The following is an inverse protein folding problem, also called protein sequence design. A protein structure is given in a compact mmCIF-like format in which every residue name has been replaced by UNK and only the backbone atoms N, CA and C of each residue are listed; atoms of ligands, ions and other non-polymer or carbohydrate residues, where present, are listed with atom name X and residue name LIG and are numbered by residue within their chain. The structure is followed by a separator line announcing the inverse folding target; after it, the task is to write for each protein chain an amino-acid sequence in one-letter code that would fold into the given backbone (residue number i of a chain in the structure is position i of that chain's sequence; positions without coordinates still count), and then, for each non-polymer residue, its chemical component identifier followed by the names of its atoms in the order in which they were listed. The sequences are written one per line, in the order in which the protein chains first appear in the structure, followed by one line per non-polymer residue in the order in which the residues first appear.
data_IF_601791417395
#
_entry.id   IF_601791417395
#
_cell.length_a   1.000
_cell.length_b   1.000
_cell.length_c   1.000
_cell.angle_alpha   90.00
_cell.angle_beta   90.00
_cell.angle_gamma   90.00
#
_symmetry.space_group_name_H-M   'P 1'
#
loop_
_entity.id
_entity.type
_entity.pdbx_description
1 polymer ?
#
# COMPACT_ATOMS: atom_id res chain seq x y z
N UNK A 1 19.15 14.80 -21.50
CA UNK A 1 19.55 13.50 -20.02
C UNK A 1 18.74 14.66 -19.27
N UNK A 2 17.49 13.75 -19.08
CA UNK A 2 16.51 14.09 -17.88
C UNK A 2 17.56 13.67 -16.92
N UNK A 3 17.99 14.86 -15.82
CA UNK A 3 18.13 14.63 -14.25
C UNK A 3 17.47 14.24 -13.38
N UNK A 4 17.26 13.12 -12.92
CA UNK A 4 16.82 12.13 -12.48
C UNK A 4 17.05 12.92 -10.76
N UNK A 5 16.17 13.70 -10.79
CA UNK A 5 16.09 14.08 -9.31
C UNK A 5 15.88 12.78 -8.11
N UNK A 6 17.00 12.61 -7.56
CA UNK A 6 17.26 11.45 -6.81
C UNK A 6 16.54 11.58 -5.60
N UNK A 7 15.37 10.83 -5.61
CA UNK A 7 14.94 10.84 -4.83
C UNK A 7 14.79 10.12 -3.39
N UNK A 8 15.41 10.74 -2.52
CA UNK A 8 16.70 9.50 -1.61
C UNK A 8 16.28 8.09 -0.85
N UNK A 9 14.55 8.58 -0.40
CA UNK A 9 14.14 7.33 0.09
C UNK A 9 13.38 6.39 -0.84
N UNK A 10 13.44 7.01 -2.03
CA UNK A 10 12.57 5.92 -3.22
C UNK A 10 14.14 4.90 -3.94
N UNK A 11 15.24 5.58 -3.80
CA UNK A 11 16.72 4.84 -4.20
C UNK A 11 17.27 4.15 -3.02
N UNK A 12 16.97 4.57 -1.68
CA UNK A 12 17.13 3.79 -0.57
C UNK A 12 16.05 2.03 -0.44
N UNK A 13 14.70 2.66 -1.12
CA UNK A 13 13.77 1.46 -1.01
C UNK A 13 14.28 0.10 -2.15
N UNK A 14 14.27 0.55 -3.14
CA UNK A 14 15.02 -0.18 -4.10
C UNK A 14 16.17 -1.01 -3.98
N UNK A 15 17.28 -0.14 -3.02
CA UNK A 15 18.50 -0.65 -2.99
C UNK A 15 18.45 -1.57 -1.90
N UNK A 16 17.46 -1.03 -0.54
CA UNK A 16 16.94 -1.96 0.43
C UNK A 16 16.63 -3.62 0.00
N UNK A 17 15.98 -3.58 -0.90
CA UNK A 17 15.27 -4.93 -1.37
C UNK A 17 16.05 -5.85 -2.72
N UNK A 18 17.06 -4.88 -2.78
CA UNK A 18 18.16 -5.55 -4.29
C UNK A 18 16.89 -5.13 -5.42
N UNK A 19 16.53 -4.06 -5.70
CA UNK A 19 15.38 -4.06 -6.86
C UNK A 19 16.08 -3.22 -7.67
N UNK A 20 16.34 -2.96 -9.09
CA UNK A 20 16.77 -2.35 -10.15
C UNK A 20 16.02 -1.03 -10.01
N UNK A 21 16.81 -0.14 -9.75
CA UNK A 21 15.97 1.41 -9.89
C UNK A 21 15.22 1.15 -11.53
N UNK A 22 14.48 0.87 -12.20
CA UNK A 22 14.11 1.03 -13.36
C UNK A 22 13.33 2.70 -13.92
N UNK A 23 13.60 3.59 -14.61
CA UNK A 23 13.08 5.04 -14.76
C UNK A 23 11.71 4.69 -15.59
N UNK A 24 10.79 5.31 -14.77
CA UNK A 24 9.76 5.39 -14.83
C UNK A 24 8.74 4.13 -14.28
N UNK A 25 9.66 3.69 -13.77
CA UNK A 25 8.60 1.86 -12.93
C UNK A 25 8.42 2.61 -11.84
N UNK A 26 6.66 1.97 -11.46
CA UNK A 26 5.93 1.69 -10.60
C UNK A 26 5.62 0.50 -9.66
N UNK A 27 6.29 0.53 -8.86
CA UNK A 27 5.71 -0.65 -7.53
C UNK A 27 4.25 -0.25 -7.13
N UNK A 28 3.66 -1.38 -6.44
CA UNK A 28 2.29 -1.02 -5.72
C UNK A 28 2.61 -2.25 -4.91
N UNK A 29 1.92 -1.85 -4.03
CA UNK A 29 1.37 -2.90 -2.66
C UNK A 29 -0.08 -2.86 -2.61
N UNK A 30 -0.52 -3.44 -2.20
CA UNK A 30 -2.46 -3.99 -1.78
C UNK A 30 -2.46 -4.68 -0.32
N UNK A 31 -3.47 -3.79 0.49
CA UNK A 31 -3.91 -4.72 1.51
C UNK A 31 -5.43 -4.75 1.31
N UNK A 32 -6.11 -5.62 2.12
CA UNK A 32 -7.38 -5.46 2.24
C UNK A 32 -7.76 -6.20 2.97
N UNK A 33 -9.04 -5.89 3.57
CA UNK A 33 -9.86 -6.99 4.41
C UNK A 33 -11.05 -7.81 3.71
N UNK A 34 -10.86 -7.72 2.43
CA UNK A 34 -11.41 -8.31 1.56
C UNK A 34 -10.20 -9.08 0.17
N UNK A 35 -10.71 -10.26 0.23
CA UNK A 35 -10.22 -10.85 -1.23
C UNK A 35 -9.90 -9.91 -2.31
N UNK A 36 -8.58 -10.09 -2.99
CA UNK A 36 -8.11 -9.38 -3.93
C UNK A 36 -8.94 -9.30 -4.90
N UNK A 37 -9.41 -10.24 -5.65
CA UNK A 37 -10.46 -10.26 -6.59
C UNK A 37 -11.39 -9.73 -6.43
N UNK A 38 -12.53 -9.16 -5.06
CA UNK A 38 -13.38 -8.95 -5.02
C UNK A 38 -13.54 -7.07 -5.74
N UNK A 39 -12.35 -6.36 -5.32
CA UNK A 39 -11.55 -5.24 -6.10
C UNK A 39 -11.56 -5.20 -7.30
N UNK A 40 -10.76 -6.13 -7.92
CA UNK A 40 -10.58 -5.98 -9.45
C UNK A 40 -11.94 -6.52 -10.09
N UNK A 41 -12.85 -7.86 -10.02
CA UNK A 41 -13.96 -8.42 -10.96
C UNK A 41 -14.70 -9.36 -10.30
N UNK A 42 -14.63 -9.03 -9.42
CA UNK A 42 -16.29 -9.40 -8.15
C UNK A 42 -16.59 -8.47 -7.15
N UNK A 43 -16.19 -7.37 -7.78
CA UNK A 43 -16.88 -5.74 -6.81
C UNK A 43 -18.16 -6.14 -6.34
N UNK A 44 -19.48 -6.52 -6.82
CA UNK A 44 -20.71 -6.94 -5.93
C UNK A 44 -20.74 -7.90 -5.27
N UNK A 45 -19.50 -8.37 -4.25
CA UNK A 45 -19.18 -9.06 -3.11
C UNK A 45 -18.42 -8.12 -2.05
N UNK A 46 -18.05 -6.79 -2.71
CA UNK A 46 -17.70 -5.87 -1.25
C UNK A 46 -19.01 -5.55 -0.59
N UNK A 47 -18.38 -5.39 0.52
CA UNK A 47 -19.57 -5.04 1.64
C UNK A 47 -19.14 -3.22 1.72
N UNK A 48 -20.01 -2.57 1.76
CA UNK A 48 -19.62 -0.75 2.37
C UNK A 48 -18.62 -0.62 2.99
N UNK A 49 -18.53 -1.09 4.32
CA UNK A 49 -17.26 -1.27 4.91
C UNK A 49 -16.12 -1.74 4.42
N UNK A 50 -15.79 -2.27 3.33
CA UNK A 50 -14.70 -3.05 2.87
C UNK A 50 -13.83 -2.06 2.37
N UNK A 51 -12.23 -2.28 2.97
CA UNK A 51 -11.16 -1.47 3.10
C UNK A 51 -10.27 -1.74 2.39
N UNK A 52 -9.68 -0.76 1.40
CA UNK A 52 -8.53 -1.44 0.89
C UNK A 52 -7.18 -0.06 0.94
N UNK A 53 -6.18 -0.47 1.46
CA UNK A 53 -4.82 0.60 1.68
C UNK A 53 -3.68 -0.15 1.19
N UNK A 54 -3.27 0.91 -0.03
CA UNK A 54 -2.32 0.73 -1.43
C UNK A 54 -1.52 1.52 -1.32
N UNK A 55 -0.36 0.96 -1.13
CA UNK A 55 0.77 1.93 -1.21
C UNK A 55 0.84 2.01 -3.01
N UNK A 56 1.83 3.10 -3.18
CA UNK A 56 2.42 3.15 -4.58
C UNK A 56 3.09 3.84 -4.28
N UNK A 57 4.78 3.25 -5.29
CA UNK A 57 5.78 3.68 -4.91
C UNK A 57 6.64 3.93 -6.72
N UNK A 58 6.35 5.45 -7.61
CA UNK A 58 6.82 5.57 -8.10
C UNK A 58 8.20 6.38 -8.50
N UNK A 59 9.29 5.53 -9.21
CA UNK A 59 10.53 6.00 -9.20
C UNK A 59 10.70 7.63 -9.39
N UNK A 60 9.74 7.84 -9.91
CA UNK A 60 9.84 9.35 -9.80
C UNK A 60 9.35 10.26 -7.96
N UNK A 61 9.51 9.58 -7.28
CA UNK A 61 9.87 9.74 -5.60
C UNK A 61 8.42 9.96 -4.96
N UNK A 62 7.28 10.58 -5.96
CA UNK A 62 5.85 10.40 -5.35
C UNK A 62 5.17 9.59 -4.67
N UNK A 63 5.63 8.79 -3.68
CA UNK A 63 5.28 7.88 -3.01
C UNK A 63 4.19 8.29 -2.48
N UNK A 64 2.71 7.39 -2.18
CA UNK A 64 1.43 7.70 -1.67
C UNK A 64 1.07 6.26 -1.46
N UNK A 65 0.38 6.38 0.23
CA UNK A 65 -0.21 5.26 0.55
C UNK A 65 -1.78 5.48 0.44
N UNK A 66 -2.55 5.23 0.45
CA UNK A 66 -4.03 5.36 -0.32
C UNK A 66 -4.86 4.52 1.14
N UNK A 67 -5.22 4.88 1.91
CA UNK A 67 -6.44 3.64 2.48
C UNK A 67 -8.53 4.27 2.18
N UNK A 68 -8.74 3.82 1.38
CA UNK A 68 -10.78 3.85 0.40
C UNK A 68 -11.10 2.86 0.94
N UNK A 69 -12.07 3.35 1.62
CA UNK A 69 -13.70 2.38 2.16
C UNK A 69 -14.48 2.00 0.61
N UNK A 70 -15.24 1.22 0.24
CA UNK A 70 -15.48 0.76 -1.05
C UNK A 70 -17.07 1.89 -0.65
N UNK A 71 -17.69 1.98 -0.50
CA UNK A 71 -18.86 3.15 0.22
C UNK A 71 -18.40 4.39 -0.40
N UNK A 72 -16.56 5.16 -0.23
CA UNK A 72 -16.69 6.18 -0.12
C UNK A 72 -16.73 6.92 0.91
N UNK A 73 -17.04 6.32 1.93
CA UNK A 73 -17.83 7.00 3.19
C UNK A 73 -16.02 8.07 4.03
N UNK A 74 -14.86 7.49 3.25
CA UNK A 74 -14.12 8.52 3.55
C UNK A 74 -12.44 7.69 2.30
N UNK A 75 -11.62 8.80 2.45
CA UNK A 75 -10.33 8.45 1.92
C UNK A 75 -9.67 9.14 2.63
N UNK A 76 -7.63 8.43 2.74
CA UNK A 76 -6.87 9.00 3.86
C UNK A 76 -5.83 8.89 2.78
N UNK A 77 -5.38 9.43 2.95
CA UNK A 77 -3.61 9.66 1.67
C UNK A 77 -2.58 9.94 2.77
N UNK A 78 -1.45 9.43 2.45
CA UNK A 78 -0.01 9.61 3.58
C UNK A 78 0.89 9.65 2.40
N UNK A 79 1.62 10.88 2.03
CA UNK A 79 2.85 10.99 1.42
C UNK A 79 3.86 11.44 1.84
N UNK A 80 4.64 11.34 1.12
CA UNK A 80 6.07 12.04 1.34
C UNK A 80 5.82 13.87 2.29
N UNK A 81 6.72 13.73 3.09
CA UNK A 81 7.27 15.00 4.11
C UNK A 81 5.64 15.39 5.14
N UNK A 82 5.50 14.19 5.57
CA UNK A 82 4.22 14.07 6.60
C UNK A 82 3.17 14.72 5.59
N UNK A 83 2.52 14.27 4.76
CA UNK A 83 1.24 15.34 3.88
C UNK A 83 0.37 13.91 4.25
N UNK A 84 -0.38 14.55 5.22
CA UNK A 84 -1.71 13.26 5.79
C UNK A 84 -2.95 14.01 5.11
N UNK A 85 -3.92 13.53 4.68
CA UNK A 85 -5.21 14.40 3.93
C UNK A 85 -6.11 13.37 4.35
N UNK A 86 -6.73 13.56 5.19
CA UNK A 86 -8.08 12.67 5.56
C UNK A 86 -9.63 13.17 4.60
N UNK A 87 -10.04 12.89 3.76
CA UNK A 87 -11.23 13.31 2.93
C UNK A 87 -12.59 12.52 3.57
N UNK A 88 -13.82 13.18 3.96
CA UNK A 88 -14.53 12.60 4.58
C UNK A 88 -16.26 13.26 4.61
N UNK A 89 -17.15 13.13 4.41
CA UNK A 89 -18.24 14.13 4.69
C UNK A 89 -18.47 13.77 6.37
N UNK A 90 -18.33 12.66 7.00
CA UNK A 90 -18.80 12.59 7.99
C UNK A 90 -17.28 13.40 9.37
N UNK A 91 -17.99 14.29 10.51
CA UNK A 91 -16.77 14.53 11.41
C UNK A 91 -15.81 13.58 12.37
N UNK A 92 -16.35 12.27 12.23
CA UNK A 92 -16.12 11.70 13.22
C UNK A 92 -14.53 11.20 12.43
N UNK A 93 -14.09 10.70 11.28
CA UNK A 93 -13.50 10.90 10.46
C UNK A 93 -12.33 12.00 10.13
N UNK A 94 -12.73 12.84 9.90
CA UNK A 94 -12.19 14.36 9.99
C UNK A 94 -11.02 14.75 11.33
N UNK A 95 -12.53 14.14 12.51
CA UNK A 95 -11.46 15.27 13.82
C UNK A 95 -11.27 14.04 15.02
N UNK A 96 -12.09 12.70 14.90
CA UNK A 96 -11.98 12.41 16.05
C UNK A 96 -11.19 11.04 15.82
N UNK A 97 -11.33 10.30 14.79
CA UNK A 97 -10.10 9.54 14.59
C UNK A 97 -8.66 9.94 14.63
N UNK A 98 -7.81 9.50 15.42
CA UNK A 98 -6.58 9.86 15.63
C UNK A 98 -5.85 9.10 14.30
N UNK A 99 -5.86 9.30 12.96
CA UNK A 99 -4.97 8.74 11.95
C UNK A 99 -3.46 8.57 12.45
N UNK A 100 -2.56 7.41 12.25
CA UNK A 100 -1.51 7.23 12.47
C UNK A 100 -0.47 8.15 11.57
N UNK A 101 0.34 8.60 11.66
CA UNK A 101 1.59 9.47 10.75
C UNK A 101 1.98 8.38 9.92
N UNK A 102 2.70 8.90 8.95
CA UNK A 102 3.95 7.83 8.17
C UNK A 102 4.81 8.25 7.79
N UNK A 103 6.10 8.98 8.38
CA UNK A 103 7.15 9.83 8.20
C UNK A 103 8.21 8.78 7.36
N UNK A 104 8.16 7.42 6.84
CA UNK A 104 9.15 6.72 5.72
C UNK A 104 7.99 6.03 5.56
N UNK A 105 8.63 5.39 4.12
CA UNK A 105 8.20 4.29 3.46
C UNK A 105 8.04 3.22 3.68
N UNK A 106 9.21 2.80 4.69
CA UNK A 106 9.46 1.52 5.22
C UNK A 106 9.10 1.40 6.44
N UNK A 107 8.29 2.29 7.26
CA UNK A 107 7.18 2.06 7.93
C UNK A 107 5.83 1.38 7.75
N UNK A 108 5.35 1.51 6.23
CA UNK A 108 4.36 0.60 5.80
C UNK A 108 3.36 -0.35 6.35
N UNK A 109 4.08 -1.41 7.18
CA UNK A 109 3.87 -2.58 8.01
C UNK A 109 3.52 -2.10 9.00
N UNK A 110 3.89 -1.16 9.62
CA UNK A 110 3.25 -0.62 11.51
C UNK A 110 2.19 0.15 10.95
N UNK A 111 1.90 1.08 10.02
CA UNK A 111 1.10 1.62 9.40
C UNK A 111 -0.32 0.61 9.50
N UNK A 112 -0.28 -0.36 8.64
CA UNK A 112 -1.08 -1.12 8.66
C UNK A 112 -1.77 -1.80 9.85
N UNK A 113 -0.89 -2.21 10.89
CA UNK A 113 -1.40 -2.54 11.97
C UNK A 113 -1.76 -1.34 13.18
N UNK A 114 -1.51 -0.17 12.95
CA UNK A 114 -2.05 1.09 13.45
C UNK A 114 -3.41 1.10 13.22
N UNK A 115 -3.41 1.13 11.62
CA UNK A 115 -4.86 1.35 11.22
C UNK A 115 -6.13 0.30 11.59
N UNK A 116 -5.57 -1.30 11.75
CA UNK A 116 -6.11 -2.24 12.59
C UNK A 116 -7.01 -2.11 13.53
N UNK A 117 -5.65 -1.10 14.36
CA UNK A 117 -6.46 -0.66 15.77
C UNK A 117 -7.13 0.38 16.32
N UNK A 118 -6.83 1.43 14.92
CA UNK A 118 -7.61 2.58 15.31
C UNK A 118 -8.94 2.77 14.88
N UNK A 119 -8.99 1.57 13.48
CA UNK A 119 -10.04 1.54 12.83
C UNK A 119 -11.30 0.43 13.69
N UNK A 120 -10.40 -0.80 14.36
CA UNK A 120 -11.49 -1.65 14.81
C UNK A 120 -11.34 -2.57 13.63
N UNK A 121 -10.35 -2.80 12.51
CA UNK A 121 -10.71 -3.79 11.14
C UNK A 121 -9.48 -4.76 11.86
N UNK A 122 -9.62 -5.82 10.59
CA UNK A 122 -8.31 -6.40 10.18
C UNK A 122 -8.70 -6.64 8.57
N UNK A 123 -7.09 -6.62 8.36
CA UNK A 123 -6.70 -6.70 6.46
C UNK A 123 -6.26 -8.34 6.83
N UNK A 124 -6.31 -8.50 5.35
CA UNK A 124 -6.31 -10.23 5.34
C UNK A 124 -4.78 -10.28 5.35
N UNK A 125 -3.93 -11.53 5.95
CA UNK A 125 -2.83 -11.18 6.13
C UNK A 125 -2.29 -11.84 4.53
N UNK A 126 -2.65 -10.96 3.59
CA UNK A 126 -2.21 -10.98 2.23
C UNK A 126 -1.59 -9.66 2.10
N UNK A 127 -0.90 -9.66 1.02
CA UNK A 127 -0.28 -8.57 0.21
C UNK A 127 -0.46 -8.64 -1.61
N UNK A 128 -1.43 -8.01 -1.93
CA UNK A 128 -0.98 -7.93 -3.62
C UNK A 128 -0.23 -7.22 -3.91
N UNK A 129 1.07 -7.67 -4.85
CA UNK A 129 2.17 -6.83 -5.29
C UNK A 129 1.81 -6.42 -6.97
N UNK A 130 1.64 -5.75 -7.37
CA UNK A 130 1.66 -5.17 -8.74
C UNK A 130 2.82 -4.32 -9.14
N UNK A 131 3.02 -4.23 -10.39
CA UNK A 131 4.02 -3.40 -11.13
C UNK A 131 4.07 -2.54 -12.32
N UNK A 132 4.59 -1.72 -12.70
CA UNK A 132 4.89 -1.40 -14.24
C UNK A 132 5.88 -0.93 -14.45
N UNK A 133 6.40 -1.88 -15.81
CA UNK A 133 8.08 -1.77 -15.99
C UNK A 133 9.31 -2.84 -15.19
N UNK A 134 8.43 -2.98 -14.45
CA UNK A 134 8.98 -4.57 -12.94
C UNK A 134 8.11 -5.56 -13.13
N UNK A 135 9.01 -6.51 -12.85
CA UNK A 135 8.01 -8.09 -12.97
C UNK A 135 7.44 -8.25 -11.57
N UNK A 136 6.28 -7.90 -11.58
CA UNK A 136 5.43 -7.86 -9.81
C UNK A 136 5.54 -9.37 -9.44
N UNK A 137 5.81 -10.91 -10.31
CA UNK A 137 6.33 -11.58 -9.64
C UNK A 137 7.30 -11.77 -9.30
N UNK A 138 8.62 -11.30 -9.53
CA UNK A 138 9.91 -10.90 -8.70
C UNK A 138 10.11 -10.43 -7.85
N UNK A 139 9.00 -9.37 -7.49
CA UNK A 139 9.08 -8.23 -6.19
C UNK A 139 7.79 -9.24 -5.24
N UNK A 140 7.39 -10.30 -5.51
CA UNK A 140 6.16 -10.87 -4.38
C UNK A 140 7.29 -12.32 -4.20
N UNK A 141 8.04 -12.19 -4.52
CA UNK A 141 8.95 -13.67 -4.41
C UNK A 141 10.35 -13.00 -3.61
N UNK A 142 10.43 -11.95 -3.76
CA UNK A 142 12.15 -11.29 -2.88
C UNK A 142 12.02 -11.41 -1.58
N UNK A 143 12.71 -12.23 -0.93
CA UNK A 143 12.63 -12.70 0.76
C UNK A 143 12.70 -11.33 1.39
N UNK A 144 13.57 -10.23 0.98
CA UNK A 144 13.40 -9.01 2.03
C UNK A 144 11.94 -8.17 1.82
N UNK A 145 11.69 -8.21 0.45
CA UNK A 145 10.00 -7.39 0.32
C UNK A 145 9.08 -8.09 1.20
N UNK A 146 9.29 -9.47 1.45
CA UNK A 146 8.72 -10.65 2.46
C UNK A 146 8.91 -10.11 3.84
N UNK A 147 10.09 -10.32 4.09
CA UNK A 147 10.59 -10.07 5.70
C UNK A 147 9.77 -8.71 6.00
N UNK A 148 9.90 -7.35 5.06
CA UNK A 148 9.40 -6.26 5.50
C UNK A 148 8.38 -5.86 6.03
N UNK A 149 7.38 -7.06 4.72
CA UNK A 149 5.97 -7.06 4.77
C UNK A 149 5.34 -8.03 5.76
N UNK A 150 6.05 -8.68 6.40
CA UNK A 150 5.84 -9.72 7.40
C UNK A 150 4.90 -9.32 8.69
N UNK A 151 5.46 -8.43 9.01
CA UNK A 151 4.21 -7.60 9.79
C UNK A 151 2.63 -7.72 10.17
N UNK A 152 2.48 -7.54 8.59
CA UNK A 152 1.26 -7.30 8.06
C UNK A 152 0.39 -8.42 6.90
N UNK A 153 1.57 -8.61 6.70
CA UNK A 153 1.16 -10.11 5.51
C UNK A 153 2.22 -11.30 5.29
N UNK A 154 1.44 -12.51 5.92
CA UNK A 154 1.73 -13.33 5.14
C UNK A 154 2.12 -14.36 4.07
N UNK A 155 1.26 -14.02 3.42
CA UNK A 155 1.42 -14.44 1.80
C UNK A 155 1.18 -13.15 1.32
N UNK A 156 2.33 -13.54 -0.26
CA UNK A 156 2.25 -12.06 -1.64
C UNK A 156 2.09 -12.73 -2.54
N UNK A 157 0.59 -12.04 -3.05
CA UNK A 157 0.27 -12.52 -4.54
C UNK A 157 0.87 -11.21 -5.08
N UNK A 158 0.67 -11.69 -6.55
CA UNK A 158 1.01 -10.72 -7.85
C UNK A 158 -0.35 -11.11 -8.75
N UNK A 159 -0.66 -10.12 -10.27
CA UNK A 159 -1.66 -10.00 -10.96
C UNK A 159 -2.96 -10.83 -10.07
N UNK A 160 -3.42 -9.79 -8.74
CA UNK A 160 -4.84 -9.44 -8.67
C UNK A 160 -5.08 -11.20 -8.09
N UNK A 161 -4.59 -11.79 -7.73
CA UNK A 161 -4.95 -13.12 -7.19
C UNK A 161 -4.12 -13.62 -6.08
N UNK A 162 -4.59 -14.41 -5.12
CA UNK A 162 -3.84 -15.30 -4.03
C UNK A 162 -2.99 -16.39 -5.27
N UNK A 163 -2.38 -16.67 -4.70
CA UNK A 163 -1.20 -17.56 -5.68
C UNK A 163 -1.19 -18.70 -4.53
N UNK A 164 -1.58 -20.02 -5.18
CA UNK A 164 -1.04 -21.12 -4.59
C UNK A 164 0.17 -21.71 -3.78
N UNK A 165 0.44 -21.65 -2.41
CA UNK A 165 1.16 -22.05 -2.09
C UNK A 165 2.59 -22.92 -2.50
#
# INVERSE_FOLDING_TARGET
MFDHSTYPEIAEWFASFGVDEVSYSVCSIDLSNEPPEHWFYRRNKLRPESLKLDLNIPANGSWRVDLSRHDNLFNVQWRSNDDLRVESQELRYRKLIKWPRLHSLMEFPLLAEQLEQCLGVHFLRHANVGARLLEPEVLARNPNIRQWLAPCADTLGWNRKMQPE
#
